data_IF_330262977935
#
_entry.id   IF_330262977935
#
_cell.length_a   1.000
_cell.length_b   1.000
_cell.length_c   1.000
_cell.angle_alpha   90.00
_cell.angle_beta   90.00
_cell.angle_gamma   90.00
#
_symmetry.space_group_name_H-M   'P 1'
#
loop_
_entity.id
_entity.type
_entity.pdbx_description
1 polymer ?
#
# COMPACT_ATOMS: atom_id res chain seq x y z
N UNK A 1 41.70 -46.10 -18.78
CA UNK A 1 42.11 -44.63 -17.24
C UNK A 1 41.85 -43.68 -18.62
N UNK A 2 40.62 -43.09 -18.22
CA UNK A 2 39.97 -41.82 -18.63
C UNK A 2 39.08 -41.04 -17.60
N UNK A 3 39.35 -40.06 -16.65
CA UNK A 3 38.94 -39.51 -15.50
C UNK A 3 37.40 -38.60 -15.84
N UNK A 4 36.41 -39.21 -15.16
CA UNK A 4 35.12 -38.32 -15.40
C UNK A 4 35.30 -37.20 -14.11
N UNK A 5 35.12 -35.84 -15.24
CA UNK A 5 35.02 -34.81 -14.35
C UNK A 5 33.54 -34.58 -14.04
N UNK A 6 33.43 -34.88 -12.84
CA UNK A 6 31.53 -34.28 -12.88
C UNK A 6 31.71 -32.79 -12.38
N UNK A 7 31.03 -32.12 -13.30
CA UNK A 7 30.66 -30.97 -13.37
C UNK A 7 29.76 -30.50 -12.20
N UNK A 8 30.33 -30.05 -10.97
CA UNK A 8 29.79 -29.43 -10.32
C UNK A 8 28.74 -28.03 -10.80
N UNK A 9 27.17 -28.88 -10.51
CA UNK A 9 26.46 -27.72 -10.55
C UNK A 9 26.24 -26.58 -9.32
N UNK A 10 26.69 -25.16 -9.65
CA UNK A 10 26.35 -24.51 -8.85
C UNK A 10 25.01 -24.45 -8.40
N UNK A 11 24.15 -24.52 -7.47
CA UNK A 11 23.23 -23.86 -6.66
C UNK A 11 23.15 -22.17 -6.83
N UNK A 12 22.47 -22.07 -8.27
CA UNK A 12 21.97 -20.96 -8.25
C UNK A 12 21.05 -19.72 -7.51
N UNK A 13 21.26 -18.63 -6.88
CA UNK A 13 20.95 -18.17 -5.38
C UNK A 13 19.48 -17.85 -5.93
N UNK A 14 18.62 -18.67 -5.42
CA UNK A 14 17.25 -18.37 -5.15
C UNK A 14 16.85 -17.17 -5.03
N UNK A 15 15.99 -16.58 -5.43
CA UNK A 15 15.37 -15.05 -5.19
C UNK A 15 14.49 -15.07 -4.13
N UNK A 16 14.74 -14.18 -3.17
CA UNK A 16 13.40 -14.56 -2.06
C UNK A 16 12.21 -14.98 -1.96
N UNK A 17 11.46 -15.63 -1.96
CA UNK A 17 9.52 -15.86 -2.09
C UNK A 17 8.95 -14.61 -1.47
N UNK A 18 7.80 -14.87 -2.39
CA UNK A 18 6.93 -13.83 -1.74
C UNK A 18 6.30 -13.85 -0.76
N UNK A 19 6.34 -14.27 0.50
CA UNK A 19 6.54 -14.56 1.66
C UNK A 19 7.34 -14.13 2.23
N UNK A 20 8.92 -14.47 2.25
CA UNK A 20 9.49 -13.87 2.47
C UNK A 20 9.74 -11.77 2.66
N UNK A 21 9.18 -11.21 1.49
CA UNK A 21 9.36 -10.17 1.03
C UNK A 21 7.94 -9.47 1.70
N UNK A 22 6.97 -9.91 1.84
CA UNK A 22 5.99 -9.09 2.49
C UNK A 22 5.91 -9.53 4.27
N UNK A 23 6.69 -10.99 3.98
CA UNK A 23 7.52 -10.41 5.90
C UNK A 23 8.10 -9.54 6.38
N UNK A 24 9.03 -9.22 5.36
CA UNK A 24 10.29 -8.26 5.76
C UNK A 24 9.39 -6.74 5.55
N UNK A 25 8.49 -6.55 4.40
CA UNK A 25 7.85 -5.43 4.41
C UNK A 25 7.05 -5.01 5.28
N UNK A 26 6.34 -6.03 5.69
CA UNK A 26 5.46 -5.54 7.60
C UNK A 26 6.44 -5.60 8.61
N UNK A 27 7.92 -6.01 8.56
CA UNK A 27 8.53 -6.08 9.78
C UNK A 27 8.99 -4.51 10.05
N UNK A 28 9.40 -4.12 8.34
CA UNK A 28 9.75 -2.99 8.62
C UNK A 28 8.41 -1.46 9.05
N UNK A 29 7.90 -1.89 8.60
CA UNK A 29 6.17 -0.56 8.96
C UNK A 29 5.94 -1.12 10.68
N UNK A 30 6.08 -2.31 10.95
CA UNK A 30 6.09 -1.96 11.95
C UNK A 30 7.08 -1.47 13.35
N UNK A 31 8.64 -1.65 12.77
CA UNK A 31 9.42 -0.95 13.30
C UNK A 31 8.93 0.72 13.38
N UNK A 32 8.83 1.49 12.58
CA UNK A 32 8.14 2.64 11.91
C UNK A 32 6.68 2.87 13.11
N UNK A 33 6.42 2.02 13.67
CA UNK A 33 4.94 2.31 14.67
C UNK A 33 3.52 1.89 14.15
N UNK A 34 4.42 1.23 12.82
CA UNK A 34 2.41 1.38 12.07
C UNK A 34 1.68 0.02 12.33
N UNK A 35 0.34 -0.13 12.40
CA UNK A 35 -0.15 -1.82 12.55
C UNK A 35 -0.78 -1.62 10.90
N UNK A 36 -0.78 -3.10 10.52
CA UNK A 36 -1.43 -3.41 9.43
C UNK A 36 -3.06 -3.83 9.99
N UNK A 37 -3.79 -3.31 8.91
CA UNK A 37 -4.89 -3.32 9.03
C UNK A 37 -5.39 -4.55 7.81
N UNK A 38 -6.12 -5.02 7.79
CA UNK A 38 -6.83 -5.24 6.25
C UNK A 38 -8.30 -5.04 6.43
N UNK A 39 -8.42 -4.25 5.42
CA UNK A 39 -10.05 -3.57 5.41
C UNK A 39 -10.75 -4.54 4.00
N UNK A 40 -11.70 -4.95 4.03
CA UNK A 40 -12.57 -4.81 2.73
C UNK A 40 -13.45 -3.84 1.87
N UNK A 41 -12.78 -3.61 0.69
CA UNK A 41 -13.09 -2.21 0.34
C UNK A 41 -14.08 -2.60 -1.09
N UNK A 42 -15.08 -2.17 -1.38
CA UNK A 42 -16.00 -2.30 -2.75
C UNK A 42 -14.85 -2.05 -3.83
N UNK A 43 -15.67 -3.25 -4.44
CA UNK A 43 -14.91 -3.39 -5.94
C UNK A 43 -14.56 -2.13 -6.94
N UNK A 44 -14.28 -1.48 -7.28
CA UNK A 44 -13.84 -0.51 -7.89
C UNK A 44 -14.47 -1.15 -9.40
N UNK A 45 -13.86 -2.27 -10.03
CA UNK A 45 -14.48 -2.54 -11.44
C UNK A 45 -15.72 -2.72 -11.63
N UNK A 46 -16.49 -2.77 -10.34
CA UNK A 46 -17.97 -3.15 -10.72
C UNK A 46 -18.57 -2.26 -11.54
N UNK A 47 -19.73 -2.40 -12.09
CA UNK A 47 -20.33 -1.67 -13.28
C UNK A 47 -21.15 -0.61 -12.13
N UNK A 48 -21.11 1.00 -12.36
CA UNK A 48 -21.39 2.14 -11.36
C UNK A 48 -21.13 2.38 -10.46
N UNK A 49 -19.81 1.62 -9.85
CA UNK A 49 -19.04 2.16 -8.82
C UNK A 49 -18.87 3.67 -9.23
N UNK A 50 -18.16 4.10 -10.44
CA UNK A 50 -17.75 5.43 -10.32
C UNK A 50 -19.03 6.32 -10.27
N UNK A 51 -20.63 5.42 -10.50
CA UNK A 51 -21.36 6.97 -9.70
C UNK A 51 -21.85 7.29 -9.16
N UNK A 52 -21.63 5.59 -7.91
CA UNK A 52 -21.85 5.42 -6.50
C UNK A 52 -20.83 6.34 -5.84
N UNK A 53 -19.46 6.44 -6.01
CA UNK A 53 -18.63 7.33 -5.23
C UNK A 53 -19.30 9.10 -5.88
N UNK A 54 -18.93 9.28 -7.28
CA UNK A 54 -20.05 10.63 -7.50
C UNK A 54 -21.16 10.82 -6.35
N UNK A 55 -21.91 10.28 -6.09
CA UNK A 55 -23.04 10.68 -5.36
C UNK A 55 -22.65 10.29 -3.65
N UNK A 56 -22.00 9.33 -3.21
CA UNK A 56 -20.96 9.52 -1.99
C UNK A 56 -20.63 11.11 -1.88
N UNK A 57 -19.26 11.31 -2.49
CA UNK A 57 -18.74 12.56 -2.52
C UNK A 57 -19.44 13.68 -2.39
N UNK A 58 -20.56 13.85 -3.45
CA UNK A 58 -21.46 14.68 -3.21
C UNK A 58 -22.46 14.78 -1.96
N UNK A 59 -22.52 13.81 -1.32
CA UNK A 59 -23.47 13.98 -0.11
C UNK A 59 -22.57 14.11 1.56
N UNK A 60 -21.04 13.99 1.04
CA UNK A 60 -19.96 14.22 2.39
C UNK A 60 -19.92 15.90 2.10
N UNK A 61 -19.71 16.37 1.11
CA UNK A 61 -19.18 17.41 0.68
C UNK A 61 -20.31 18.70 1.30
N UNK A 62 -21.50 18.08 1.22
CA UNK A 62 -23.07 18.77 1.80
C UNK A 62 -23.14 18.60 2.70
N UNK A 63 -22.20 17.73 3.34
CA UNK A 63 -22.43 17.25 5.23
C UNK A 63 -22.02 18.83 5.76
N UNK A 64 -22.85 18.83 6.78
CA UNK A 64 -22.01 19.58 8.09
C UNK A 64 -20.51 20.20 8.62
N UNK A 65 -20.16 18.46 8.20
CA UNK A 65 -18.82 18.58 8.37
C UNK A 65 -17.58 18.80 7.42
N UNK A 66 -18.09 18.85 6.76
CA UNK A 66 -17.46 19.08 5.16
C UNK A 66 -15.78 19.63 5.72
N UNK A 67 -15.97 20.94 6.15
CA UNK A 67 -15.05 22.37 6.28
C UNK A 67 -14.15 21.93 7.74
N UNK A 68 -14.71 21.09 8.91
CA UNK A 68 -14.07 20.98 9.68
C UNK A 68 -13.28 19.89 9.16
N UNK A 69 -13.46 18.57 8.63
CA UNK A 69 -13.21 17.14 8.05
C UNK A 69 -11.75 17.71 7.28
N UNK A 70 -12.38 18.83 6.27
CA UNK A 70 -11.13 19.54 5.77
C UNK A 70 -9.80 20.01 5.88
N UNK A 71 -10.45 20.82 7.32
CA UNK A 71 -9.16 21.80 7.98
C UNK A 71 -8.87 20.89 8.44
N UNK A 72 -9.20 19.79 9.56
CA UNK A 72 -8.24 18.33 9.94
C UNK A 72 -7.13 17.87 9.27
N UNK A 73 -7.70 17.06 7.79
CA UNK A 73 -7.16 16.75 6.98
C UNK A 73 -5.94 17.70 6.35
N UNK A 74 -5.92 18.58 6.40
CA UNK A 74 -5.13 19.72 5.68
C UNK A 74 -4.25 20.23 6.93
N UNK A 75 -4.26 20.36 8.05
CA UNK A 75 -3.48 19.99 9.51
C UNK A 75 -2.92 19.19 9.90
N UNK A 76 -2.89 17.97 9.22
CA UNK A 76 -2.35 16.29 9.73
C UNK A 76 -1.24 16.60 8.05
N UNK A 77 -1.74 16.69 7.07
CA UNK A 77 -0.92 16.65 5.80
C UNK A 77 0.12 16.50 5.85
N UNK A 78 1.32 15.89 6.58
CA UNK A 78 2.51 15.92 6.19
C UNK A 78 3.33 16.39 5.37
N UNK A 79 2.62 16.17 4.20
CA UNK A 79 3.17 16.40 2.41
C UNK A 79 2.91 17.97 2.03
N UNK A 80 2.28 18.99 2.73
CA UNK A 80 2.03 20.44 2.33
C UNK A 80 2.86 21.52 3.03
N UNK A 81 3.73 21.01 3.90
CA UNK A 81 4.94 22.18 4.57
C UNK A 81 5.60 23.13 3.99
N UNK A 82 6.87 21.96 2.87
CA UNK A 82 8.10 22.17 2.84
C UNK A 82 8.91 22.08 1.38
N UNK A 83 7.76 21.32 0.10
CA UNK A 83 8.28 21.40 -1.24
C UNK A 83 8.08 22.11 -2.58
N UNK A 84 7.88 23.44 -1.80
CA UNK A 84 7.20 24.43 -2.94
C UNK A 84 8.30 26.21 -2.67
N UNK A 85 9.11 25.99 -2.31
CA UNK A 85 9.77 27.47 -2.22
C UNK A 85 11.57 27.04 -3.23
#
# INVERSE_FOLDING_TARGET
MATAIGRKRHPGKRGRSAKERVGRHRAKLRAQGLKPVQIWVPDTRAPGFAMEIRRQCRLIARGPRDAEDQAFVDSVSWFDSDAAR
#
